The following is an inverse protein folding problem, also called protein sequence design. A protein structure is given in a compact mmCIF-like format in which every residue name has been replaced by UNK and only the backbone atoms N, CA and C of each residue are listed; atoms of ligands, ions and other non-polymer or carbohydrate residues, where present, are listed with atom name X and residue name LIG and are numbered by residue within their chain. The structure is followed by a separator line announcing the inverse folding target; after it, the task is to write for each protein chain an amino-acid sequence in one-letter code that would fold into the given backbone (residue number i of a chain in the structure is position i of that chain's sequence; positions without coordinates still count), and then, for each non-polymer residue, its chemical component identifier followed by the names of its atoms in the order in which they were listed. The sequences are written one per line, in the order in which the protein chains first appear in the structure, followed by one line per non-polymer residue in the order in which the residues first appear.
data_IF_567052179226
#
_entry.id   IF_567052179226
#
_cell.length_a   1.000
_cell.length_b   1.000
_cell.length_c   1.000
_cell.angle_alpha   90.00
_cell.angle_beta   90.00
_cell.angle_gamma   90.00
#
_symmetry.space_group_name_H-M   'P 1'
#
loop_
_entity.id
_entity.type
_entity.pdbx_description
1 polymer ?
#
# COMPACT_ATOMS: atom_id res chain seq x y z
N UNK A 1 -0.01 -9.02 1.08
CA UNK A 1 -0.18 -9.01 -0.58
C UNK A 1 -0.23 -7.63 -0.55
N UNK A 2 0.77 -7.83 -2.02
CA UNK A 2 0.69 -6.16 -2.68
C UNK A 2 0.00 -6.45 -4.15
N UNK A 3 -0.93 -5.81 -3.90
CA UNK A 3 -1.88 -5.60 -5.51
C UNK A 3 -1.44 -4.24 -6.34
N UNK A 4 -0.66 -4.42 -7.08
CA UNK A 4 -0.18 -3.48 -7.52
C UNK A 4 -1.28 -2.98 -9.62
N UNK A 5 -2.06 -1.88 -8.61
CA UNK A 5 -2.77 -1.56 -9.87
C UNK A 5 -2.50 -0.37 -9.85
N UNK A 6 -3.74 0.34 -10.86
CA UNK A 6 -3.67 2.03 -10.74
C UNK A 6 -5.20 2.53 -10.22
N UNK A 7 -5.58 1.69 -9.10
CA UNK A 7 -6.91 2.18 -8.18
C UNK A 7 -5.77 2.76 -6.90
N UNK A 8 -6.41 3.97 -6.19
CA UNK A 8 -5.78 4.85 -5.23
C UNK A 8 -5.52 3.66 -4.45
N UNK A 9 -4.28 4.48 -3.89
CA UNK A 9 -3.73 3.37 -2.77
C UNK A 9 -4.84 3.29 -1.46
N UNK A 10 -4.65 1.86 -1.21
CA UNK A 10 -5.38 1.22 0.16
C UNK A 10 -4.67 0.24 0.71
N UNK A 11 -4.81 0.64 2.17
CA UNK A 11 -4.54 -0.59 2.86
C UNK A 11 -5.62 -1.32 3.61
N UNK A 12 -6.03 -2.82 3.66
CA UNK A 12 -6.91 -3.27 4.21
C UNK A 12 -6.15 -4.66 4.88
N UNK A 13 -7.06 -5.17 5.88
CA UNK A 13 -6.90 -6.95 6.30
C UNK A 13 -7.75 -7.68 5.69
N UNK A 14 -7.69 -8.72 5.37
CA UNK A 14 -8.30 -9.66 5.00
C UNK A 14 -7.59 -10.81 5.65
N UNK A 15 -8.89 -11.63 6.53
CA UNK A 15 -8.53 -12.77 6.81
C UNK A 15 -7.05 -12.71 7.93
N UNK A 16 -6.72 -11.66 8.60
CA UNK A 16 -5.50 -11.76 9.05
C UNK A 16 -4.44 -11.17 8.12
N UNK A 17 -4.39 -11.28 7.18
CA UNK A 17 -3.20 -10.68 5.79
C UNK A 17 -3.29 -9.30 5.60
N UNK A 18 -2.38 -8.84 5.94
CA UNK A 18 -2.46 -7.44 5.68
C UNK A 18 -2.35 -7.08 3.87
N UNK A 19 -2.88 -6.28 3.47
CA UNK A 19 -3.09 -6.33 1.68
C UNK A 19 -3.10 -4.95 1.39
N UNK A 20 -2.55 -4.43 0.52
CA UNK A 20 -2.10 -3.21 -0.02
C UNK A 20 -1.93 -2.80 -1.09
N UNK A 21 -2.78 -1.77 -1.96
CA UNK A 21 -2.17 -1.02 -3.08
C UNK A 21 -1.32 0.38 -2.64
N UNK A 22 -0.51 0.41 -3.67
CA UNK A 22 0.50 1.60 -3.57
C UNK A 22 -0.41 2.51 -4.66
N UNK A 23 -1.13 1.79 -5.15
CA UNK A 23 -1.55 3.39 -6.31
C UNK A 23 -0.84 3.15 -7.92
N UNK A 24 -0.85 4.32 -8.54
CA UNK A 24 0.10 5.07 -9.20
C UNK A 24 0.98 6.15 -9.20
N UNK A 25 1.87 5.83 -8.77
CA UNK A 25 3.49 6.64 -8.87
C UNK A 25 3.50 7.93 -9.65
N UNK A 26 3.16 7.17 -10.81
CA UNK A 26 3.81 8.08 -12.34
C UNK A 26 2.34 9.11 -12.08
N UNK A 27 0.88 9.02 -11.28
CA UNK A 27 0.10 10.16 -11.25
C UNK A 27 -0.15 11.03 -10.45
N UNK A 28 0.32 10.07 -9.33
CA UNK A 28 -0.25 11.25 -8.16
C UNK A 28 1.01 10.85 -6.80
N UNK A 29 2.30 10.50 -7.56
CA UNK A 29 3.69 10.32 -6.48
C UNK A 29 3.24 9.49 -4.79
N UNK A 30 1.81 8.82 -5.42
CA UNK A 30 1.35 8.40 -4.26
C UNK A 30 2.42 6.68 -4.07
N UNK A 31 2.94 6.25 -2.85
CA UNK A 31 3.74 4.79 -2.51
C UNK A 31 3.15 4.48 -0.99
N UNK A 32 3.91 2.99 -1.08
CA UNK A 32 3.56 2.26 0.17
C UNK A 32 4.95 2.46 0.88
N UNK A 33 4.88 1.86 2.39
CA UNK A 33 6.22 1.78 2.78
C UNK A 33 5.90 0.69 3.89
N UNK A 34 6.22 -0.43 3.73
CA UNK A 34 6.13 -1.79 4.59
C UNK A 34 6.78 -2.04 5.77
N UNK A 35 7.26 -2.22 6.92
CA UNK A 35 7.63 -2.53 7.65
C UNK A 35 7.57 -3.39 8.15
N UNK A 36 8.76 -4.67 7.90
CA UNK A 36 9.06 -6.03 7.99
C UNK A 36 8.60 -6.56 9.51
N UNK A 37 9.49 -6.03 10.23
CA UNK A 37 9.36 -6.23 11.85
C UNK A 37 8.39 -6.05 12.59
N UNK A 38 7.54 -5.11 12.21
CA UNK A 38 6.39 -4.43 12.81
C UNK A 38 4.85 -4.39 12.03
N UNK A 39 4.92 -5.01 11.43
CA UNK A 39 4.43 -4.83 10.18
C UNK A 39 3.40 -3.76 9.99
N UNK A 40 3.72 -2.85 10.10
CA UNK A 40 3.71 -1.49 9.58
C UNK A 40 3.08 -1.16 8.32
N UNK A 41 2.46 -0.57 7.90
CA UNK A 41 2.12 -0.37 6.61
C UNK A 41 1.62 1.60 6.64
N UNK A 42 2.37 1.94 5.81
CA UNK A 42 2.56 3.39 6.07
C UNK A 42 2.20 4.00 4.39
N UNK A 43 0.96 4.72 4.25
CA UNK A 43 -0.03 5.16 3.17
C UNK A 43 0.79 6.42 2.69
N UNK A 44 1.41 7.09 1.55
CA UNK A 44 1.94 8.41 1.59
C UNK A 44 2.76 8.96 0.48
N UNK A 45 2.59 9.92 -0.06
CA UNK A 45 2.80 10.78 -1.57
C UNK A 45 4.23 11.73 -1.23
N UNK A 46 4.76 12.05 -2.57
CA UNK A 46 6.02 12.25 -2.68
C UNK A 46 5.69 14.08 -2.57
#
# INVERSE_FOLDING_TARGET
IVLGDRSDQKMFKYMGTTCFNPGSFSNDSTFVAYRPCTQEVELSSL
#
